data_IF_951995310484
#
_entry.id   IF_951995310484
#
_cell.length_a   1.000
_cell.length_b   1.000
_cell.length_c   1.000
_cell.angle_alpha   90.00
_cell.angle_beta   90.00
_cell.angle_gamma   90.00
#
_symmetry.space_group_name_H-M   'P 1'
#
loop_
_entity.id
_entity.type
_entity.pdbx_description
1 polymer ?
#
# COMPACT_ATOMS: atom_id res chain seq x y z
N UNK A 1 53.93 -14.58 38.63
CA UNK A 1 53.28 -14.26 37.05
C UNK A 1 51.95 -15.23 37.00
N UNK A 2 50.92 -14.59 37.97
CA UNK A 2 49.34 -15.83 37.48
C UNK A 2 47.91 -14.82 37.69
N UNK A 3 47.88 -13.70 37.84
CA UNK A 3 47.19 -12.53 38.03
C UNK A 3 46.44 -12.64 36.55
N UNK A 4 47.09 -12.50 35.47
CA UNK A 4 46.40 -12.33 34.00
C UNK A 4 45.70 -13.38 33.56
N UNK A 5 45.24 -14.70 33.92
CA UNK A 5 44.25 -15.54 32.91
C UNK A 5 43.00 -15.92 34.26
N UNK A 6 42.74 -14.94 35.13
CA UNK A 6 41.59 -14.65 36.28
C UNK A 6 40.52 -13.72 35.19
N UNK A 7 40.47 -12.76 34.80
CA UNK A 7 39.81 -11.64 34.19
C UNK A 7 39.43 -12.32 32.89
N UNK A 8 40.08 -12.99 32.38
CA UNK A 8 39.89 -13.16 31.03
C UNK A 8 38.14 -14.10 31.03
N UNK A 9 38.67 -15.29 32.18
CA UNK A 9 37.44 -16.47 32.29
C UNK A 9 36.16 -15.71 33.16
N UNK A 10 36.19 -14.51 33.43
CA UNK A 10 34.96 -13.72 34.07
C UNK A 10 34.38 -12.92 32.96
N UNK A 11 34.95 -12.19 32.29
CA UNK A 11 34.37 -11.53 30.95
C UNK A 11 33.52 -12.79 30.35
N UNK A 12 34.51 -14.04 30.10
CA UNK A 12 33.48 -15.13 29.33
C UNK A 12 32.02 -15.60 30.40
N UNK A 13 32.40 -15.76 31.17
CA UNK A 13 31.12 -15.91 32.20
C UNK A 13 30.04 -15.02 32.15
N UNK A 14 30.78 -13.50 31.97
CA UNK A 14 29.39 -12.74 32.36
C UNK A 14 29.02 -12.69 30.18
N UNK A 15 29.33 -13.05 29.57
CA UNK A 15 29.11 -12.91 28.42
C UNK A 15 27.79 -14.15 28.36
N UNK A 16 28.28 -14.82 28.54
CA UNK A 16 27.66 -16.34 28.42
C UNK A 16 26.28 -15.89 29.60
N UNK A 17 26.09 -14.96 30.05
CA UNK A 17 24.93 -15.15 31.42
C UNK A 17 24.05 -13.76 30.39
N UNK A 18 24.42 -13.70 28.51
CA UNK A 18 23.19 -12.59 28.13
C UNK A 18 22.41 -14.31 28.28
N UNK A 19 20.88 -13.76 29.15
CA UNK A 19 19.62 -14.46 29.64
C UNK A 19 19.31 -14.91 27.95
N UNK A 20 19.49 -16.37 28.05
CA UNK A 20 18.53 -16.87 27.15
C UNK A 20 17.39 -16.74 27.37
N UNK A 21 15.99 -16.28 26.67
CA UNK A 21 14.27 -15.62 26.68
C UNK A 21 14.22 -17.28 27.30
N UNK A 22 13.74 -17.55 28.77
CA UNK A 22 13.38 -18.27 29.39
C UNK A 22 12.18 -19.12 28.56
N UNK A 23 12.21 -20.15 28.87
CA UNK A 23 11.54 -21.50 28.18
C UNK A 23 9.84 -21.05 27.83
N UNK A 24 9.48 -20.28 28.81
CA UNK A 24 7.70 -19.46 28.64
C UNK A 24 8.19 -18.42 28.04
N UNK A 25 8.79 -17.75 27.67
CA UNK A 25 8.58 -16.34 26.88
C UNK A 25 8.86 -17.04 25.70
N UNK A 26 9.55 -18.05 25.14
CA UNK A 26 10.30 -18.78 23.78
C UNK A 26 8.76 -19.13 23.32
N UNK A 27 7.84 -19.87 23.81
CA UNK A 27 6.93 -21.07 24.24
C UNK A 27 5.52 -19.63 23.55
N UNK A 28 5.91 -18.85 24.60
CA UNK A 28 4.46 -17.82 24.39
C UNK A 28 5.11 -16.79 23.00
N UNK A 29 6.01 -16.81 22.38
CA UNK A 29 6.37 -16.05 21.26
C UNK A 29 5.98 -17.38 20.17
N UNK A 30 6.63 -17.89 20.45
CA UNK A 30 5.30 -19.57 19.09
C UNK A 30 3.95 -19.70 19.37
N UNK A 31 3.28 -19.76 20.68
CA UNK A 31 2.16 -19.81 20.54
C UNK A 31 1.47 -18.13 19.82
N UNK A 32 1.60 -17.28 20.09
CA UNK A 32 1.40 -16.05 19.29
C UNK A 32 1.70 -15.63 18.31
N UNK A 33 2.88 -16.59 17.85
CA UNK A 33 3.07 -16.57 16.18
C UNK A 33 2.30 -17.26 15.26
N UNK A 34 2.16 -18.59 16.21
CA UNK A 34 0.79 -19.51 15.52
C UNK A 34 -0.50 -19.23 15.22
N UNK A 35 -0.88 -17.98 16.49
CA UNK A 35 -2.05 -17.79 16.46
C UNK A 35 -2.44 -17.02 15.20
N UNK A 36 -1.18 -15.39 15.24
CA UNK A 36 -1.45 -14.46 15.02
C UNK A 36 -1.29 -14.99 13.20
N UNK A 37 -0.60 -16.26 12.56
CA UNK A 37 -0.57 -17.30 11.51
C UNK A 37 -2.06 -17.98 11.22
N UNK A 38 -2.66 -18.39 11.88
CA UNK A 38 -3.78 -18.61 11.78
C UNK A 38 -4.67 -18.10 10.82
N UNK A 39 -5.11 -19.21 10.08
CA UNK A 39 -6.49 -18.64 8.84
C UNK A 39 -7.31 -18.13 9.61
N UNK A 40 -7.99 -18.70 10.63
CA UNK A 40 -9.31 -18.20 11.40
C UNK A 40 -8.85 -16.89 12.20
N UNK A 41 -7.90 -16.35 12.54
CA UNK A 41 -7.42 -15.42 13.54
C UNK A 41 -7.03 -14.11 12.32
N UNK A 42 -7.04 -14.47 10.95
CA UNK A 42 -6.66 -13.39 9.85
C UNK A 42 -7.81 -13.33 9.65
N UNK A 43 -8.63 -14.18 9.27
CA UNK A 43 -10.09 -13.40 8.65
C UNK A 43 -10.80 -12.91 9.84
N UNK A 44 -10.51 -13.28 10.93
CA UNK A 44 -11.64 -12.48 11.92
C UNK A 44 -11.00 -10.99 12.37
N UNK A 45 -9.36 -11.10 12.08
CA UNK A 45 -8.99 -9.46 11.57
C UNK A 45 -9.33 -8.64 10.55
N UNK A 46 -9.28 -9.54 9.94
CA UNK A 46 -9.41 -8.84 8.19
C UNK A 46 -11.32 -8.53 8.10
N UNK A 47 -12.05 -9.45 9.13
CA UNK A 47 -13.37 -8.57 8.98
C UNK A 47 -13.74 -7.04 10.33
N UNK A 48 -12.88 -7.56 11.03
CA UNK A 48 -12.65 -6.24 12.01
C UNK A 48 -12.20 -5.08 11.38
N UNK A 49 -10.77 -4.81 10.56
CA UNK A 49 -10.35 -4.23 9.80
C UNK A 49 -11.35 -4.02 8.68
N UNK A 50 -11.99 -4.68 7.78
CA UNK A 50 -13.09 -4.12 6.97
C UNK A 50 -14.09 -2.99 7.30
N UNK A 51 -14.44 -3.68 8.74
CA UNK A 51 -15.94 -3.23 9.50
C UNK A 51 -15.44 -2.18 10.13
N UNK A 52 -13.98 -1.46 10.01
CA UNK A 52 -13.39 -0.57 10.60
C UNK A 52 -13.84 0.65 9.71
N UNK A 53 -13.03 0.15 8.57
CA UNK A 53 -12.57 0.90 7.59
C UNK A 53 -14.13 1.84 6.60
N UNK A 54 -15.07 0.35 6.73
CA UNK A 54 -16.62 0.69 6.47
C UNK A 54 -17.14 2.21 7.24
N UNK A 55 -16.88 1.97 8.55
CA UNK A 55 -17.46 3.11 9.40
C UNK A 55 -16.58 3.86 9.49
N UNK A 56 -15.40 4.32 9.31
CA UNK A 56 -14.63 5.20 8.78
C UNK A 56 -15.26 6.09 7.42
N UNK A 57 -15.21 5.16 6.54
CA UNK A 57 -15.86 5.76 5.30
C UNK A 57 -17.52 6.12 5.65
N UNK A 58 -18.35 5.28 6.11
CA UNK A 58 -19.31 5.99 6.40
C UNK A 58 -20.01 7.43 7.12
N UNK A 59 -19.63 7.65 7.85
CA UNK A 59 -19.08 8.46 8.85
C UNK A 59 -18.81 9.85 8.46
N UNK A 60 -17.41 9.69 7.95
CA UNK A 60 -16.97 11.03 7.50
C UNK A 60 -17.74 11.34 6.11
N UNK A 61 -18.14 13.01 6.52
CA UNK A 61 -18.81 13.46 5.40
C UNK A 61 -18.01 14.21 4.22
N UNK A 62 -18.63 13.75 3.10
CA UNK A 62 -17.78 14.42 1.84
C UNK A 62 -17.40 16.23 2.13
N UNK A 63 -16.16 16.70 1.67
CA UNK A 63 -16.27 18.11 1.98
C UNK A 63 -16.53 18.35 0.14
N UNK A 64 -17.50 19.57 0.23
CA UNK A 64 -17.35 19.95 -1.34
C UNK A 64 -16.11 20.15 -2.03
N UNK A 65 -16.33 19.88 -3.30
CA UNK A 65 -15.41 19.71 -4.25
C UNK A 65 -14.75 18.59 -4.26
N UNK A 66 -14.81 17.79 -3.55
CA UNK A 66 -14.93 16.44 -3.17
C UNK A 66 -14.81 15.58 -4.40
N UNK A 67 -13.73 14.76 -4.89
CA UNK A 67 -14.19 14.02 -6.16
C UNK A 67 -14.48 12.59 -5.59
N UNK A 68 -15.30 12.02 -7.24
CA UNK A 68 -16.47 10.62 -6.79
C UNK A 68 -15.20 9.63 -8.03
N UNK A 69 -14.74 9.02 -7.26
CA UNK A 69 -14.23 7.83 -8.27
C UNK A 69 -15.41 6.44 -8.82
N UNK A 70 -16.46 6.90 -8.14
CA UNK A 70 -17.38 5.90 -8.70
C UNK A 70 -17.99 6.64 -10.01
N UNK A 71 -18.25 7.99 -9.70
CA UNK A 71 -19.11 8.61 -10.79
C UNK A 71 -18.16 8.64 -12.10
N UNK A 72 -16.36 9.19 -11.97
CA UNK A 72 -15.65 8.49 -12.91
C UNK A 72 -15.73 7.44 -13.57
N UNK A 73 -16.20 6.48 -12.97
CA UNK A 73 -16.20 4.81 -13.35
C UNK A 73 -17.74 4.96 -14.26
N UNK A 74 -18.57 5.68 -13.86
CA UNK A 74 -19.89 5.78 -14.24
C UNK A 74 -19.69 6.52 -15.85
N UNK A 75 -18.69 7.52 -15.64
CA UNK A 75 -18.73 8.11 -17.11
C UNK A 75 -17.94 7.14 -18.06
N UNK A 76 -17.67 5.88 -17.82
CA UNK A 76 -16.53 5.14 -18.55
C UNK A 76 -14.86 5.13 -18.23
N UNK A 77 -14.80 6.03 -17.74
CA UNK A 77 -13.59 6.15 -17.37
C UNK A 77 -12.98 5.04 -16.79
N UNK A 78 -11.80 4.58 -17.22
CA UNK A 78 -11.10 3.39 -16.82
C UNK A 78 -9.55 3.46 -17.23
N UNK A 79 -9.12 2.69 -15.78
CA UNK A 79 -7.64 2.95 -15.99
C UNK A 79 -6.90 2.44 -14.47
N UNK A 80 -5.34 2.92 -14.52
CA UNK A 80 -4.94 2.58 -12.96
C UNK A 80 -4.78 3.67 -11.93
N UNK A 81 -5.38 3.55 -10.83
CA UNK A 81 -5.48 4.29 -9.86
C UNK A 81 -3.92 3.89 -8.78
N UNK A 82 -3.41 5.20 -8.33
CA UNK A 82 -2.77 5.27 -8.13
C UNK A 82 -2.23 6.36 -6.87
N UNK A 83 -1.70 5.57 -5.56
CA UNK A 83 -1.78 6.39 -4.27
C UNK A 83 -0.60 5.97 -3.69
N UNK A 84 -0.13 6.93 -2.31
CA UNK A 84 0.93 6.78 -1.72
C UNK A 84 0.72 5.47 -0.68
N UNK A 85 1.86 4.58 -0.50
CA UNK A 85 1.83 3.49 0.77
C UNK A 85 1.18 3.85 1.63
N UNK A 86 1.78 5.37 2.10
CA UNK A 86 0.70 5.63 3.49
C UNK A 86 -0.45 5.81 3.46
N UNK A 87 -1.28 5.85 2.23
CA UNK A 87 -2.87 6.29 2.35
C UNK A 87 -3.10 5.06 1.39
N UNK A 88 -3.01 4.07 0.98
CA UNK A 88 -3.54 2.81 0.90
C UNK A 88 -4.64 2.18 2.04
N UNK A 89 -4.61 2.32 2.91
CA UNK A 89 -5.49 1.70 3.98
C UNK A 89 -7.12 1.84 3.15
N UNK A 90 -7.25 2.97 3.27
CA UNK A 90 -8.76 3.20 2.76
C UNK A 90 -9.30 2.88 0.98
N UNK A 91 -7.97 2.04 0.56
CA UNK A 91 -8.46 1.79 -0.87
C UNK A 91 -9.79 0.57 -0.86
N UNK A 92 -10.44 0.20 -0.16
CA UNK A 92 -10.76 -1.22 0.16
C UNK A 92 -12.66 -0.74 0.29
N UNK A 93 -12.37 0.92 0.31
CA UNK A 93 -13.85 1.60 0.27
C UNK A 93 -13.67 2.57 -0.54
N UNK A 94 -13.06 3.36 -1.37
CA UNK A 94 -12.61 4.11 -2.46
C UNK A 94 -12.58 3.38 -3.58
N UNK A 95 -12.22 1.90 -3.96
CA UNK A 95 -12.62 1.47 -5.50
C UNK A 95 -14.09 0.67 -5.30
N UNK A 96 -14.39 0.72 -6.36
CA UNK A 96 -15.96 0.27 -6.28
C UNK A 96 -15.49 -0.95 -6.21
N UNK A 97 -16.45 -1.55 -5.15
CA UNK A 97 -16.55 -3.22 -5.17
C UNK A 97 -17.43 -4.11 -6.00
N UNK A 98 -17.71 -5.43 -5.90
CA UNK A 98 -18.57 -6.30 -7.21
C UNK A 98 -17.49 -6.54 -7.93
N UNK A 99 -16.14 -6.42 -7.97
CA UNK A 99 -15.15 -7.56 -8.80
C UNK A 99 -14.77 -6.61 -10.00
N UNK A 100 -15.17 -5.23 -10.02
CA UNK A 100 -15.03 -4.15 -10.92
C UNK A 100 -13.51 -3.63 -11.41
N UNK A 101 -12.25 -4.51 -9.94
CA UNK A 101 -11.33 -4.00 -9.71
C UNK A 101 -10.52 -4.77 -9.49
N UNK A 102 -9.21 -4.76 -9.73
CA UNK A 102 -8.12 -5.68 -9.23
C UNK A 102 -7.08 -4.78 -8.52
N UNK A 103 -6.15 -5.23 -7.41
CA UNK A 103 -5.32 -4.39 -6.71
C UNK A 103 -4.26 -5.66 -6.74
N UNK A 104 -2.80 -5.20 -6.83
CA UNK A 104 -1.58 -5.72 -6.65
C UNK A 104 -0.77 -5.60 -5.63
N UNK A 105 -0.98 -7.07 -4.62
CA UNK A 105 -0.82 -7.51 -3.65
C UNK A 105 0.47 -8.16 -3.13
N UNK A 106 1.35 -8.01 -2.37
CA UNK A 106 2.86 -8.53 -2.35
C UNK A 106 2.09 -10.42 -2.11
N UNK A 107 3.37 -11.23 -2.02
CA UNK A 107 3.19 -12.30 -1.52
C UNK A 107 3.90 -12.82 0.29
N UNK A 108 3.80 -11.71 0.65
CA UNK A 108 4.50 -11.54 2.12
C UNK A 108 3.36 -11.97 3.32
N UNK A 109 3.44 -12.40 4.11
CA UNK A 109 2.46 -13.17 5.18
C UNK A 109 1.52 -11.99 5.85
N UNK A 110 2.22 -10.55 5.96
CA UNK A 110 1.40 -9.60 6.26
C UNK A 110 0.47 -8.99 5.33
N UNK A 111 0.79 -9.11 3.78
CA UNK A 111 0.17 -9.04 2.83
C UNK A 111 -1.14 -9.69 2.58
N UNK A 112 -1.11 -10.90 3.15
CA UNK A 112 -2.15 -11.61 3.28
C UNK A 112 -3.53 -11.20 3.99
N UNK A 113 -3.17 -10.27 5.24
CA UNK A 113 -4.31 -9.64 6.01
C UNK A 113 -4.86 -8.68 4.74
N UNK A 114 -4.17 -7.48 4.16
CA UNK A 114 -4.37 -6.63 3.33
C UNK A 114 -5.32 -7.26 1.45
N UNK A 115 -5.00 -8.34 1.62
CA UNK A 115 -5.68 -9.31 0.42
C UNK A 115 -7.06 -9.79 1.01
N UNK A 116 -7.21 -10.29 2.20
CA UNK A 116 -8.63 -10.46 2.93
C UNK A 116 -9.43 -9.65 2.98
N UNK A 117 -8.90 -8.28 3.28
CA UNK A 117 -9.66 -7.01 3.11
C UNK A 117 -10.43 -6.26 2.39
N UNK A 118 -9.45 -6.45 1.11
CA UNK A 118 -10.07 -6.13 -0.43
C UNK A 118 -10.87 -7.02 -1.13
N UNK A 119 -10.47 -8.63 -0.65
CA UNK A 119 -11.71 -9.56 -1.34
C UNK A 119 -12.97 -9.45 0.25
N UNK A 120 -12.94 -8.69 0.91
CA UNK A 120 -14.31 -8.49 1.47
C UNK A 120 -14.59 -7.40 1.17
N UNK A 121 -14.17 -6.68 0.16
CA UNK A 121 -14.96 -5.56 -0.14
C UNK A 121 -15.28 -5.75 -1.58
N UNK A 122 -14.82 -6.53 -2.16
CA UNK A 122 -15.60 -7.14 -3.83
C UNK A 122 -14.36 -6.75 -4.66
N UNK A 123 -13.14 -6.85 -3.99
CA UNK A 123 -12.17 -6.26 -4.76
C UNK A 123 -11.07 -7.26 -5.28
N UNK A 124 -10.89 -8.09 -6.63
CA UNK A 124 -9.87 -8.97 -6.71
C UNK A 124 -8.35 -8.72 -6.65
N UNK A 125 -7.81 -9.47 -6.05
CA UNK A 125 -6.01 -9.47 -5.58
C UNK A 125 -5.36 -10.46 -6.76
N UNK A 126 -4.24 -9.44 -7.25
CA UNK A 126 -3.62 -10.49 -7.78
C UNK A 126 -1.98 -10.28 -6.86
N UNK A 127 -1.69 -11.54 -6.72
CA UNK A 127 -0.21 -11.70 -5.79
C UNK A 127 1.01 -11.40 -6.86
N UNK A 128 1.65 -10.08 -6.77
CA UNK A 128 2.69 -9.76 -7.57
C UNK A 128 3.82 -9.01 -6.07
N UNK A 129 5.08 -9.48 -6.66
CA UNK A 129 6.26 -8.45 -5.41
C UNK A 129 6.76 -7.17 -6.54
N UNK A 130 6.45 -6.24 -5.90
CA UNK A 130 7.35 -4.74 -6.69
C UNK A 130 8.79 -5.02 -6.16
N UNK A 131 10.02 -5.45 -6.58
CA UNK A 131 10.97 -6.58 -6.07
C UNK A 131 11.74 -5.53 -5.55
N UNK A 132 12.59 -5.96 -4.19
CA UNK A 132 14.01 -4.97 -3.79
C UNK A 132 14.44 -4.56 -4.98
N UNK A 133 15.19 -3.46 -4.65
CA UNK A 133 16.16 -3.42 -5.77
C UNK A 133 17.92 -3.92 -5.63
N UNK A 134 17.93 -4.69 -4.55
CA UNK A 134 18.68 -5.84 -4.31
C UNK A 134 18.89 -7.22 -4.41
N UNK A 135 17.20 -7.50 -5.09
CA UNK A 135 17.56 -8.93 -5.84
C UNK A 135 16.22 -8.81 -7.26
N UNK A 136 17.60 -8.34 -8.25
CA UNK A 136 17.28 -7.97 -9.40
C UNK A 136 16.27 -9.26 -10.45
N UNK A 137 17.10 -10.70 -9.71
CA UNK A 137 16.36 -11.52 -10.85
C UNK A 137 14.98 -12.42 -10.40
N UNK A 138 14.46 -11.93 -8.83
CA UNK A 138 13.39 -12.31 -7.99
C UNK A 138 12.05 -11.13 -7.96
N UNK A 139 12.63 -9.80 -8.38
CA UNK A 139 12.45 -8.91 -8.86
C UNK A 139 11.22 -8.97 -10.16
N UNK A 140 12.28 -9.66 -11.55
CA UNK A 140 12.26 -9.39 -12.72
C UNK A 140 11.46 -10.82 -13.36
N UNK A 141 11.20 -11.28 -12.58
CA UNK A 141 10.09 -12.80 -12.86
C UNK A 141 8.86 -12.79 -12.15
N UNK A 142 8.64 -11.89 -10.81
CA UNK A 142 7.32 -11.67 -10.29
C UNK A 142 6.78 -10.62 -10.64
N UNK A 143 7.73 -9.58 -10.92
CA UNK A 143 6.75 -7.82 -11.27
C UNK A 143 6.42 -8.50 -12.65
N UNK A 144 7.53 -8.78 -13.84
CA UNK A 144 6.75 -8.96 -14.98
C UNK A 144 5.37 -9.96 -14.57
N UNK A 145 4.96 -11.08 -14.43
CA UNK A 145 3.55 -12.01 -13.83
C UNK A 145 2.75 -10.96 -13.57
N UNK A 146 3.10 -10.35 -12.65
CA UNK A 146 2.45 -8.94 -12.31
C UNK A 146 1.40 -7.95 -12.67
N UNK A 147 2.47 -7.54 -13.49
CA UNK A 147 2.27 -6.10 -14.68
C UNK A 147 1.20 -7.31 -15.97
N UNK A 148 1.16 -8.28 -16.24
CA UNK A 148 0.55 -8.88 -17.09
C UNK A 148 -0.47 -9.33 -17.15
N UNK A 149 -0.70 -9.82 -15.18
CA UNK A 149 -1.83 -10.19 -14.79
C UNK A 149 -2.60 -8.66 -14.46
N UNK A 150 -2.24 -7.52 -14.07
CA UNK A 150 -3.11 -6.53 -14.48
C UNK A 150 -3.25 -5.79 -15.80
N UNK A 151 -2.85 -5.95 -16.64
CA UNK A 151 -3.13 -5.61 -17.88
C UNK A 151 -4.13 -6.54 -18.74
N UNK A 152 -4.15 -7.32 -18.43
CA UNK A 152 -5.61 -8.34 -18.74
C UNK A 152 -7.05 -7.76 -18.16
N UNK A 153 -6.43 -7.92 -16.45
CA UNK A 153 -7.71 -6.80 -16.12
C UNK A 153 -7.92 -5.73 -16.58
N UNK A 154 -7.16 -4.88 -16.73
CA UNK A 154 -7.45 -3.45 -17.96
C UNK A 154 -7.65 -3.76 -18.73
N UNK A 155 -7.38 -5.27 -19.53
CA UNK A 155 -8.44 -5.42 -20.97
C UNK A 155 -9.53 -6.14 -20.89
N UNK A 156 -10.13 -6.66 -19.92
CA UNK A 156 -11.41 -6.37 -19.02
C UNK A 156 -12.07 -5.55 -19.01
N UNK A 157 -11.69 -4.30 -19.39
CA UNK A 157 -12.56 -2.91 -18.64
C UNK A 157 -12.59 -2.86 -17.19
N UNK A 158 -12.10 -3.72 -16.38
CA UNK A 158 -11.58 -3.37 -15.03
C UNK A 158 -11.03 -1.96 -14.73
N UNK A 159 -10.37 -1.44 -13.24
CA UNK A 159 -10.03 -1.26 -12.76
C UNK A 159 -8.84 -1.06 -12.38
N UNK A 160 -7.74 -0.89 -12.49
CA UNK A 160 -6.73 -1.68 -11.45
C UNK A 160 -6.04 -0.60 -10.19
N UNK A 161 -5.54 -0.74 -9.07
CA UNK A 161 -5.16 -0.41 -7.98
C UNK A 161 -3.83 -0.90 -7.82
N UNK A 162 -2.93 0.49 -8.15
CA UNK A 162 -1.28 0.28 -7.58
C UNK A 162 -0.74 1.22 -6.30
N UNK A 163 0.01 0.63 -5.53
CA UNK A 163 0.72 1.37 -4.92
C UNK A 163 1.99 2.08 -4.94
N UNK A 164 2.20 3.25 -5.42
CA UNK A 164 3.18 4.13 -6.17
C UNK A 164 4.26 3.87 -5.74
N UNK A 165 4.67 3.75 -4.71
CA UNK A 165 6.15 3.77 -4.34
C UNK A 165 6.46 2.52 -3.61
N UNK A 166 7.77 2.03 -3.75
CA UNK A 166 7.98 0.82 -3.55
C UNK A 166 8.35 0.52 -1.70
N UNK A 167 8.06 -0.27 -1.10
CA UNK A 167 7.86 -0.90 -0.04
C UNK A 167 9.79 -0.63 0.09
N UNK A 168 9.81 0.22 1.84
CA UNK A 168 11.58 0.53 2.15
C UNK A 168 12.48 0.64 0.92
N UNK A 169 11.79 1.61 -0.03
CA UNK A 169 12.52 2.09 -1.00
C UNK A 169 12.29 3.68 -0.13
N UNK A 170 12.77 5.12 -1.35
CA UNK A 170 12.51 6.37 -1.27
C UNK A 170 10.57 6.60 -0.90
N UNK A 171 10.77 7.23 0.68
CA UNK A 171 9.28 7.30 0.11
C UNK A 171 8.97 8.36 -0.38
N UNK A 172 7.24 8.12 -0.91
CA UNK A 172 6.54 9.28 -2.06
C UNK A 172 7.76 9.35 -3.24
N UNK A 173 8.07 8.05 -3.49
CA UNK A 173 9.32 8.48 -4.89
C UNK A 173 8.31 7.35 -5.85
N UNK A 174 7.79 7.46 -6.75
CA UNK A 174 7.00 6.61 -7.81
C UNK A 174 7.80 5.42 -8.45
N UNK A 175 7.43 4.56 -8.39
CA UNK A 175 8.04 3.22 -8.95
C UNK A 175 7.81 3.03 -10.55
N UNK A 176 9.08 2.52 -11.39
CA UNK A 176 8.71 2.35 -12.20
C UNK A 176 7.32 1.53 -13.24
N UNK A 177 7.07 0.46 -12.13
CA UNK A 177 6.22 -0.66 -12.77
C UNK A 177 4.90 0.22 -13.17
N UNK A 178 4.28 1.26 -12.33
CA UNK A 178 3.15 1.78 -12.64
C UNK A 178 3.46 2.38 -13.93
N UNK A 179 4.18 2.99 -14.29
CA UNK A 179 4.02 4.21 -15.89
C UNK A 179 4.35 2.79 -16.58
N UNK A 180 5.05 1.36 -16.68
CA UNK A 180 5.44 0.77 -17.25
C UNK A 180 4.22 -0.83 -17.88
N UNK A 181 2.92 -0.49 -16.65
CA UNK A 181 1.70 -0.59 -16.90
C UNK A 181 1.10 0.34 -17.58
N UNK A 182 1.24 1.38 -17.38
CA UNK A 182 0.23 1.95 -18.28
C UNK A 182 0.58 2.38 -20.06
N UNK A 183 2.15 2.08 -20.15
CA UNK A 183 2.93 1.80 -20.92
C UNK A 183 2.17 1.11 -22.03
N UNK A 184 2.29 -0.32 -21.06
CA UNK A 184 1.81 -1.67 -22.17
C UNK A 184 0.43 -1.50 -22.06
N UNK A 185 -0.37 -1.23 -21.20
CA UNK A 185 -2.07 -1.64 -21.53
C UNK A 185 -2.86 0.07 -22.50
N UNK A 186 -1.67 0.94 -22.66
CA UNK A 186 -2.36 2.19 -22.99
C UNK A 186 -2.90 2.64 -22.08
N UNK A 187 -3.48 2.19 -21.14
CA UNK A 187 -4.14 2.74 -19.72
C UNK A 187 -3.41 3.72 -19.20
N UNK A 188 -4.38 5.12 -18.95
CA UNK A 188 -3.81 6.43 -17.88
C UNK A 188 -3.70 5.67 -16.55
N UNK A 189 -2.73 6.67 -15.60
CA UNK A 189 -2.77 6.64 -14.41
C UNK A 189 -3.63 7.82 -13.61
N UNK A 190 -4.18 7.75 -12.52
CA UNK A 190 -4.76 8.09 -12.37
C UNK A 190 -4.34 8.85 -10.80
N UNK A 191 -3.77 9.90 -10.24
CA UNK A 191 -3.15 10.20 -9.58
C UNK A 191 -4.54 10.28 -7.70
N UNK A 192 -4.55 9.34 -6.81
CA UNK A 192 -5.37 9.07 -5.99
C UNK A 192 -5.34 9.41 -4.39
N UNK A 193 -5.90 10.88 -3.86
CA UNK A 193 -5.15 11.01 -2.34
C UNK A 193 -6.77 10.68 -1.48
N UNK A 194 -6.79 9.86 -0.80
CA UNK A 194 -7.92 10.33 0.25
C UNK A 194 -7.23 11.22 1.82
N UNK A 195 -8.26 11.90 2.40
CA UNK A 195 -7.76 12.40 3.61
C UNK A 195 -9.15 12.56 4.73
N UNK A 196 -8.67 12.69 5.53
CA UNK A 196 -9.69 12.76 6.71
C UNK A 196 -9.99 14.11 7.96
N UNK A 197 -10.36 14.67 7.94
CA UNK A 197 -10.10 15.80 9.32
C UNK A 197 -9.47 15.24 10.39
N UNK A 198 -9.83 14.21 11.01
CA UNK A 198 -9.54 13.33 12.01
C UNK A 198 -8.84 12.14 11.35
N UNK A 199 -7.43 12.51 11.65
CA UNK A 199 -6.31 11.62 11.00
C UNK A 199 -5.15 11.24 12.10
N UNK A 200 -4.52 10.57 12.10
CA UNK A 200 -3.29 10.00 12.92
C UNK A 200 -2.12 9.65 11.96
N UNK A 201 -1.10 10.64 11.49
CA UNK A 201 0.36 10.45 10.77
C UNK A 201 1.03 9.38 11.63
N UNK A 202 1.63 8.61 11.68
CA UNK A 202 2.41 7.72 12.54
C UNK A 202 3.87 8.04 11.54
N UNK A 203 4.66 9.28 12.07
CA UNK A 203 5.79 9.91 11.77
C UNK A 203 6.80 8.42 11.79
N UNK A 204 6.98 7.19 12.67
CA UNK A 204 8.13 6.60 12.60
C UNK A 204 7.69 5.26 11.73
N UNK A 205 6.94 5.17 11.00
CA UNK A 205 6.97 4.03 9.65
C UNK A 205 7.50 4.78 8.38
N UNK A 206 8.34 4.21 7.82
CA UNK A 206 8.81 4.75 6.79
C UNK A 206 7.56 5.06 5.41
N UNK A 207 7.02 5.04 5.43
CA UNK A 207 5.49 5.53 4.53
C UNK A 207 4.87 6.56 5.20
N UNK A 208 4.87 6.89 6.74
CA UNK A 208 4.17 7.76 6.82
C UNK A 208 2.86 7.24 6.95
N UNK A 209 2.80 5.76 7.25
CA UNK A 209 1.13 5.53 7.36
C UNK A 209 0.19 6.17 8.00
N UNK A 210 -0.83 6.87 6.79
CA UNK A 210 -2.19 7.60 7.79
C UNK A 210 -3.12 6.66 8.15
N UNK A 211 -3.71 6.68 9.53
CA UNK A 211 -4.88 5.82 10.38
C UNK A 211 -6.01 7.21 10.08
N UNK A 212 -6.78 6.72 9.41
CA UNK A 212 -8.09 7.29 9.13
C UNK A 212 -8.98 7.76 10.54
N UNK A 213 -9.76 8.25 11.10
CA UNK A 213 -10.81 8.04 12.23
C UNK A 213 -12.09 8.70 11.98
N UNK A 214 -13.26 7.69 12.46
CA UNK A 214 -14.56 7.75 12.24
C UNK A 214 -14.97 9.59 12.55
N UNK A 215 -16.31 10.03 12.04
CA UNK A 215 -16.97 10.91 12.45
C UNK A 215 -16.03 12.30 12.23
N UNK A 216 -16.11 12.48 11.04
CA UNK A 216 -15.03 13.74 10.62
C UNK A 216 -15.86 14.27 9.23
N UNK A 217 -15.04 14.99 8.45
CA UNK A 217 -14.65 15.08 7.09
C UNK A 217 -13.71 14.41 6.23
N UNK A 218 -14.30 14.13 4.79
CA UNK A 218 -13.30 13.40 3.97
C UNK A 218 -12.98 14.47 2.67
N UNK A 219 -12.05 14.09 1.79
CA UNK A 219 -11.92 14.11 0.89
C UNK A 219 -11.18 13.25 0.16
N UNK A 220 -11.59 12.90 -1.53
CA UNK A 220 -10.45 12.76 -2.10
C UNK A 220 -10.19 13.03 -3.28
N UNK A 221 -9.32 12.85 -3.68
CA UNK A 221 -8.40 13.80 -4.66
C UNK A 221 -8.48 12.86 -5.76
N UNK A 222 -9.01 13.21 -7.31
CA UNK A 222 -8.28 12.44 -7.98
C UNK A 222 -7.63 13.66 -9.05
N UNK A 223 -6.13 13.27 -9.45
CA UNK A 223 -5.65 14.29 -10.72
C UNK A 223 -6.04 13.55 -11.55
N UNK A 224 -5.42 14.71 -12.56
CA UNK A 224 -5.66 14.38 -14.14
C UNK A 224 -5.21 13.21 -14.74
N UNK A 225 -5.97 12.59 -15.90
CA UNK A 225 -5.39 11.43 -16.41
C UNK A 225 -3.66 11.40 -16.83
N UNK A 226 -2.78 10.68 -16.42
CA UNK A 226 -1.65 10.78 -17.35
C UNK A 226 -1.32 9.57 -17.75
N UNK A 227 -0.86 9.98 -19.22
CA UNK A 227 -0.94 8.78 -20.59
C UNK A 227 0.82 8.68 -20.24
N UNK A 228 0.81 7.52 -20.89
CA UNK A 228 2.35 7.06 -21.77
C UNK A 228 2.39 6.41 -22.82
N UNK A 229 2.80 7.22 -23.66
CA UNK A 229 3.20 6.41 -25.23
C UNK A 229 3.37 5.19 -25.08
N UNK A 230 3.10 4.28 -25.99
CA UNK A 230 3.28 2.52 -26.21
C UNK A 230 4.89 2.91 -26.59
N UNK A 231 5.46 3.83 -27.26
CA UNK A 231 6.57 4.14 -27.78
C UNK A 231 7.60 4.97 -26.96
N UNK A 232 7.40 4.80 -26.05
CA UNK A 232 8.19 5.46 -25.20
C UNK A 232 9.15 5.30 -24.54
N UNK A 233 10.45 5.64 -24.69
CA UNK A 233 11.62 5.89 -24.34
C UNK A 233 11.79 5.57 -23.10
N UNK A 234 12.87 5.48 -22.35
CA UNK A 234 13.66 5.27 -21.04
C UNK A 234 13.57 6.71 -20.37
N UNK A 235 13.95 8.06 -21.06
CA UNK A 235 13.57 9.69 -20.85
C UNK A 235 12.05 9.48 -20.97
N UNK A 236 11.32 9.73 -21.90
CA UNK A 236 9.90 9.74 -21.67
C UNK A 236 8.86 8.99 -20.26
N UNK A 237 9.84 8.01 -20.37
CA UNK A 237 9.23 6.93 -19.03
C UNK A 237 9.79 7.45 -17.43
N UNK A 238 10.96 7.80 -17.83
CA UNK A 238 11.27 8.71 -16.36
C UNK A 238 10.59 10.01 -16.05
N UNK A 239 10.40 10.78 -17.38
CA UNK A 239 10.06 11.95 -17.07
C UNK A 239 7.92 11.59 -16.02
N UNK A 240 7.29 10.69 -17.18
CA UNK A 240 6.07 10.75 -16.16
C UNK A 240 6.11 9.74 -15.29
N UNK A 241 7.59 9.60 -14.89
CA UNK A 241 7.13 8.53 -13.16
C UNK A 241 7.45 9.95 -12.25
N UNK A 242 8.58 10.87 -12.72
CA UNK A 242 8.65 12.35 -11.89
C UNK A 242 7.14 12.58 -12.28
N UNK A 243 6.66 12.88 -12.98
CA UNK A 243 5.57 13.50 -13.40
C UNK A 243 4.09 13.11 -12.39
N UNK A 244 4.51 11.98 -12.26
CA UNK A 244 3.40 10.88 -11.32
C UNK A 244 3.60 10.96 -10.20
N UNK A 245 5.18 10.74 -9.59
CA UNK A 245 5.49 11.64 -7.83
C UNK A 245 5.02 12.92 -7.48
N UNK A 246 4.87 13.71 -8.66
CA UNK A 246 4.60 14.93 -8.22
C UNK A 246 3.11 15.56 -8.12
N UNK A 247 2.63 14.75 -9.08
CA UNK A 247 1.12 14.70 -8.89
C UNK A 247 0.26 14.07 -7.63
N UNK A 248 1.07 13.31 -7.01
CA UNK A 248 0.39 12.48 -6.39
C UNK A 248 0.64 13.29 -4.77
N UNK A 249 1.88 14.28 -4.64
CA UNK A 249 1.99 14.92 -3.81
C UNK A 249 1.30 16.00 -3.73
N UNK A 250 0.94 16.83 -4.93
CA UNK A 250 -0.10 17.37 -5.01
C UNK A 250 -1.56 17.20 -5.10
N UNK A 251 -2.00 15.89 -5.06
CA UNK A 251 -3.24 15.20 -4.79
C UNK A 251 -3.29 15.34 -3.29
N UNK A 252 -2.44 14.78 -2.70
CA UNK A 252 -2.02 14.45 -1.03
C UNK A 252 -2.71 15.57 -0.32
N UNK A 253 -1.42 16.90 -1.23
CA UNK A 253 -1.60 17.99 -0.23
C UNK A 253 -3.04 18.69 -0.46
N UNK A 254 -3.90 18.72 -1.74
CA UNK A 254 -5.10 19.02 -1.82
C UNK A 254 -5.98 18.14 -0.96
N UNK A 255 -5.98 17.26 -1.14
CA UNK A 255 -6.84 16.69 0.19
C UNK A 255 -6.80 16.81 1.57
N UNK A 256 -5.62 17.11 1.93
CA UNK A 256 -5.18 17.65 3.55
C UNK A 256 -5.82 18.81 3.39
N UNK A 257 -5.63 19.57 3.02
CA UNK A 257 -6.07 21.08 2.75
C UNK A 257 -7.60 21.70 2.52
N UNK A 258 -8.44 20.61 2.17
CA UNK A 258 -9.76 20.25 1.51
C UNK A 258 -10.36 19.90 3.28
N UNK A 259 -9.66 18.97 3.77
CA UNK A 259 -10.71 18.68 5.29
C UNK A 259 -10.24 19.38 6.51
N UNK A 260 -9.00 19.97 6.49
CA UNK A 260 -7.93 20.86 7.48
C UNK A 260 -8.82 22.21 7.33
N UNK A 261 -9.68 22.73 6.60
CA UNK A 261 -10.34 24.17 6.15
C UNK A 261 -9.30 25.29 6.06
N UNK A 262 -8.27 24.74 4.94
CA UNK A 262 -7.14 25.34 4.67
C UNK A 262 -7.47 25.50 2.94
N UNK A 263 -8.63 25.31 2.28
CA UNK A 263 -8.68 25.04 0.85
C UNK A 263 -9.63 26.58 -0.05
#
# INVERSE_FOLDING_TARGET
MDEGNQDGAREERQRSRRARPGAAKSLWKRIRVHIVRSPVTTAILARLIHAWLRLVWTTNRPVSGSDSVIDRIARGERGIGAAWHGQHLMFPCIMPGGHTGAVMVSRSADAELNARVLELAGIDTLRGSGGRANDRKAAERGGARALIGLKRVLDEGKWVGMIADIPHGTPRDAGMGIVTLARISGKPVYPVAYQTSRRKVLERTWDKTTINWPFGRAAIVVGDPIHVAADADEAAMEAARLHLTAELDRASARAAAMVDGNA
#
